data_IF_021667478388
#
_entry.id   IF_021667478388
#
_cell.length_a   1.000
_cell.length_b   1.000
_cell.length_c   1.000
_cell.angle_alpha   90.00
_cell.angle_beta   90.00
_cell.angle_gamma   90.00
#
_symmetry.space_group_name_H-M   'P 1'
#
loop_
_entity.id
_entity.type
_entity.pdbx_description
1 polymer ?
#
# COMPACT_ATOMS: atom_id res chain seq x y z
N UNK A 1 -4.50 4.18 1.59
CA UNK A 1 -2.71 4.07 2.11
C UNK A 1 -1.51 5.76 1.92
N UNK A 2 -1.99 6.57 1.55
CA UNK A 2 -1.72 8.00 2.22
C UNK A 2 -2.08 8.14 3.33
N UNK A 3 -2.53 8.01 4.32
CA UNK A 3 -2.39 8.45 5.72
C UNK A 3 -1.24 6.96 6.51
N UNK A 4 -0.69 6.02 5.51
CA UNK A 4 0.07 5.60 6.18
C UNK A 4 1.32 5.59 5.71
N UNK A 5 1.23 5.96 4.34
CA UNK A 5 2.61 6.98 3.63
C UNK A 5 3.16 8.28 4.45
N UNK A 6 2.29 9.11 4.82
CA UNK A 6 2.38 10.20 5.72
C UNK A 6 2.58 9.99 7.22
N UNK A 7 2.95 8.83 7.86
CA UNK A 7 3.07 9.15 8.52
C UNK A 7 4.12 8.61 9.11
N UNK A 8 4.68 9.43 10.71
CA UNK A 8 6.13 9.50 11.03
C UNK A 8 6.71 8.92 11.37
N UNK A 9 6.26 7.54 11.25
CA UNK A 9 6.88 6.13 11.81
C UNK A 9 7.43 5.42 10.38
N UNK A 10 7.19 5.89 9.43
CA UNK A 10 7.19 5.13 7.75
C UNK A 10 8.38 5.71 6.67
N UNK A 11 9.33 5.66 7.02
CA UNK A 11 10.26 6.14 6.21
C UNK A 11 9.81 6.37 4.51
N UNK A 12 10.24 7.38 4.22
CA UNK A 12 9.54 7.92 2.83
C UNK A 12 10.47 6.67 1.53
N UNK A 13 11.60 5.66 2.07
CA UNK A 13 12.43 5.04 0.95
C UNK A 13 11.69 3.88 1.11
N UNK A 14 10.53 3.12 2.27
CA UNK A 14 10.11 2.21 2.67
C UNK A 14 8.51 2.03 1.38
N UNK A 15 8.59 1.37 0.23
CA UNK A 15 7.39 1.34 -0.61
C UNK A 15 6.18 0.64 0.28
N UNK A 16 4.94 1.13 0.08
CA UNK A 16 3.79 0.57 0.67
C UNK A 16 2.65 0.28 -0.05
N UNK A 17 2.38 -1.31 -0.14
CA UNK A 17 1.62 -2.29 -0.80
C UNK A 17 0.18 -2.13 0.02
N UNK A 18 -0.68 -2.11 -0.97
CA UNK A 18 -2.37 -2.02 -0.97
C UNK A 18 -3.05 -3.56 -1.50
N UNK A 19 -3.35 -4.23 -0.44
CA UNK A 19 -4.26 -5.55 -1.27
C UNK A 19 -5.51 -5.84 -0.37
N UNK A 20 -6.66 -5.63 -1.34
CA UNK A 20 -7.75 -6.57 -0.63
C UNK A 20 -8.08 -7.98 -0.85
N UNK A 21 -8.25 -8.20 0.48
CA UNK A 21 -8.81 -9.81 0.83
C UNK A 21 -10.01 -10.00 0.15
N UNK A 22 -10.26 -11.30 -0.35
CA UNK A 22 -11.22 -11.19 -1.21
C UNK A 22 -12.03 -12.65 -0.62
N UNK A 23 -12.94 -12.95 0.77
CA UNK A 23 -13.05 -13.55 1.17
C UNK A 23 -13.81 -14.84 0.38
N UNK A 24 -14.46 -14.57 -0.49
CA UNK A 24 -15.07 -15.67 -1.27
C UNK A 24 -13.91 -16.52 -1.50
N UNK A 25 -13.07 -15.93 -2.57
CA UNK A 25 -12.50 -16.72 -3.41
C UNK A 25 -10.77 -16.82 -2.54
N UNK A 26 -10.61 -16.16 -1.75
CA UNK A 26 -9.58 -16.60 -1.07
C UNK A 26 -8.15 -15.52 -1.27
N UNK A 27 -8.41 -14.92 -2.51
CA UNK A 27 -7.39 -14.04 -3.28
C UNK A 27 -6.99 -12.89 -2.47
N UNK A 28 -5.84 -12.43 -2.23
CA UNK A 28 -5.13 -11.12 -2.09
C UNK A 28 -5.30 -10.56 -3.90
N UNK A 29 -5.65 -9.52 -3.56
CA UNK A 29 -6.20 -8.84 -5.00
C UNK A 29 -5.36 -7.32 -4.90
N UNK A 30 -4.21 -7.43 -5.65
CA UNK A 30 -3.85 -5.78 -5.77
C UNK A 30 -4.60 -4.82 -6.05
N UNK A 31 -4.37 -3.70 -5.39
CA UNK A 31 -5.14 -2.47 -5.75
C UNK A 31 -3.63 -1.42 -6.43
N UNK A 32 -3.99 -1.04 -7.37
CA UNK A 32 -2.40 -0.93 -8.39
C UNK A 32 -2.54 0.65 -7.86
N UNK A 33 -3.80 1.79 -7.84
CA UNK A 33 -3.85 2.83 -7.30
C UNK A 33 -3.05 2.90 -5.85
N UNK A 34 -2.76 2.01 -5.01
CA UNK A 34 -2.20 2.05 -3.58
C UNK A 34 -0.47 1.64 -3.90
N UNK A 35 -0.81 1.15 -4.95
CA UNK A 35 1.01 0.78 -4.88
C UNK A 35 1.34 1.93 -5.45
N UNK A 36 0.69 2.99 -6.43
CA UNK A 36 1.21 4.83 -6.99
C UNK A 36 0.91 5.53 -5.62
N UNK A 37 0.07 5.41 -4.57
CA UNK A 37 0.30 6.20 -3.88
C UNK A 37 1.31 6.26 -2.81
N UNK A 38 2.00 4.84 -2.33
CA UNK A 38 2.81 4.08 -1.45
C UNK A 38 4.32 4.30 -2.45
N UNK A 39 4.86 4.62 -3.60
CA UNK A 39 5.40 4.66 -3.71
C UNK A 39 6.71 5.55 -3.01
N UNK A 40 7.93 4.71 -3.04
CA UNK A 40 9.06 5.56 -2.22
C UNK A 40 9.70 5.87 -3.05
N UNK A 41 9.76 7.33 -2.21
CA UNK A 41 9.93 8.66 -3.10
C UNK A 41 11.75 9.17 -2.86
N UNK A 42 12.57 8.16 -2.54
CA UNK A 42 13.91 8.69 -2.47
C UNK A 42 14.62 9.75 -3.52
#
# INVERSE_FOLDING_TARGET
VTRIRNHPLVPSDIPVYGYIYDVATGRLVEVPAASQAGRASR
#
